data_IF_871496840407
#
_entry.id   IF_871496840407
#
_cell.length_a   1.000
_cell.length_b   1.000
_cell.length_c   1.000
_cell.angle_alpha   90.00
_cell.angle_beta   90.00
_cell.angle_gamma   90.00
#
_symmetry.space_group_name_H-M   'P 1'
#
loop_
_entity.id
_entity.type
_entity.pdbx_description
1 polymer ?
#
# COMPACT_ATOMS: atom_id res chain seq x y z
N UNK A 1 -41.25 -3.73 -1.09
CA UNK A 1 -40.14 -3.37 -1.13
C UNK A 1 -40.10 -2.00 -2.00
N UNK A 2 -39.64 -1.34 -1.03
CA UNK A 2 -39.36 0.16 -1.18
C UNK A 2 -38.21 0.94 -1.98
N UNK A 3 -38.92 1.14 -3.11
CA UNK A 3 -37.74 1.96 -4.45
C UNK A 3 -37.49 3.01 -3.40
N UNK A 4 -36.10 3.09 -2.63
CA UNK A 4 -35.74 4.91 -1.84
C UNK A 4 -35.28 5.15 -3.81
N UNK A 5 -35.86 6.44 -4.20
CA UNK A 5 -35.12 7.17 -5.34
C UNK A 5 -33.39 7.68 -4.68
N UNK A 6 -32.62 7.36 -5.53
CA UNK A 6 -31.44 8.73 -5.47
C UNK A 6 -31.22 9.41 -6.80
N UNK A 7 -31.58 10.62 -6.69
CA UNK A 7 -32.27 11.48 -8.04
C UNK A 7 -33.14 10.70 -8.97
N UNK A 8 -34.45 10.35 -9.01
CA UNK A 8 -34.80 10.14 -9.23
C UNK A 8 -34.90 8.31 -10.22
N UNK A 9 -33.74 7.96 -9.85
CA UNK A 9 -33.68 6.66 -10.42
C UNK A 9 -33.72 5.36 -9.17
N UNK A 10 -34.89 4.25 -9.46
CA UNK A 10 -34.96 3.39 -8.74
C UNK A 10 -33.61 2.26 -8.28
N UNK A 11 -33.18 2.48 -7.07
CA UNK A 11 -32.71 1.75 -6.46
C UNK A 11 -32.28 0.20 -6.22
N UNK A 12 -31.78 -0.53 -7.27
CA UNK A 12 -32.11 -2.35 -7.22
C UNK A 12 -30.91 -2.43 -6.36
N UNK A 13 -30.99 -2.70 -4.66
CA UNK A 13 -30.33 -3.05 -3.49
C UNK A 13 -29.71 -4.28 -3.92
N UNK A 14 -30.45 -5.23 -4.11
CA UNK A 14 -29.20 -6.85 -4.79
C UNK A 14 -28.12 -6.38 -5.77
N UNK A 15 -28.88 -5.36 -6.66
CA UNK A 15 -27.28 -5.00 -8.02
C UNK A 15 -26.28 -4.28 -7.36
N UNK A 16 -26.63 -3.01 -6.84
CA UNK A 16 -25.72 -2.47 -5.87
C UNK A 16 -24.92 -3.06 -4.59
N UNK A 17 -25.30 -4.02 -4.15
CA UNK A 17 -24.54 -5.00 -3.36
C UNK A 17 -23.97 -5.63 -4.12
N UNK A 18 -24.30 -6.58 -5.05
CA UNK A 18 -23.06 -7.52 -5.74
C UNK A 18 -22.11 -6.49 -6.68
N UNK A 19 -22.26 -5.01 -7.08
CA UNK A 19 -21.48 -3.94 -7.54
C UNK A 19 -20.08 -3.61 -6.10
N UNK A 20 -20.92 -3.39 -5.11
CA UNK A 20 -20.09 -2.88 -4.02
C UNK A 20 -19.12 -4.57 -3.41
N UNK A 21 -19.75 -5.48 -3.39
CA UNK A 21 -18.90 -7.01 -3.00
C UNK A 21 -17.35 -7.04 -3.85
N UNK A 22 -18.14 -6.98 -5.55
CA UNK A 22 -17.27 -7.32 -6.38
C UNK A 22 -15.81 -6.38 -6.48
N UNK A 23 -16.22 -5.28 -6.33
CA UNK A 23 -15.27 -3.76 -5.78
C UNK A 23 -14.30 -4.08 -4.54
N UNK A 24 -15.23 -4.19 -3.62
CA UNK A 24 -14.02 -4.27 -2.42
C UNK A 24 -13.59 -6.13 -2.61
N UNK A 25 -14.01 -6.98 -2.58
CA UNK A 25 -13.62 -8.15 -2.93
C UNK A 25 -12.39 -8.37 -4.15
N UNK A 26 -12.32 -7.60 -4.76
CA UNK A 26 -10.84 -6.95 -6.23
C UNK A 26 -9.94 -6.09 -5.62
N UNK A 27 -10.73 -5.58 -4.49
CA UNK A 27 -9.39 -4.42 -4.16
C UNK A 27 -8.67 -5.43 -3.23
N UNK A 28 -8.88 -5.91 -1.89
CA UNK A 28 -7.92 -6.87 -1.35
C UNK A 28 -7.22 -7.66 -2.43
N UNK A 29 -8.55 -8.78 -3.62
CA UNK A 29 -7.51 -9.33 -3.96
C UNK A 29 -6.07 -8.92 -4.80
N UNK A 30 -6.23 -7.41 -5.42
CA UNK A 30 -5.19 -6.98 -5.80
C UNK A 30 -4.18 -6.62 -5.07
N UNK A 31 -4.44 -6.53 -3.97
CA UNK A 31 -3.64 -6.10 -2.70
C UNK A 31 -2.96 -7.54 -2.91
N UNK A 32 -3.56 -8.67 -2.09
CA UNK A 32 -2.83 -9.73 -2.08
C UNK A 32 -1.79 -10.53 -2.82
N UNK A 33 -2.17 -10.11 -4.28
CA UNK A 33 -1.84 -10.60 -5.25
C UNK A 33 -0.24 -9.90 -5.66
N UNK A 34 -0.62 -8.28 -5.63
CA UNK A 34 0.57 -7.43 -5.33
C UNK A 34 1.50 -8.14 -4.25
N UNK A 35 1.11 -8.43 -3.02
CA UNK A 35 2.52 -9.56 -2.37
C UNK A 35 2.94 -10.08 -2.61
N UNK A 36 1.93 -11.47 -3.65
CA UNK A 36 2.78 -12.21 -4.07
C UNK A 36 3.69 -11.95 -5.39
N UNK A 37 3.25 -11.39 -6.07
CA UNK A 37 4.02 -10.21 -6.91
C UNK A 37 5.24 -9.81 -6.52
N UNK A 38 5.43 -8.73 -5.42
CA UNK A 38 6.35 -8.76 -4.70
C UNK A 38 7.77 -9.45 -4.08
N UNK A 39 6.92 -10.84 -3.29
CA UNK A 39 7.61 -12.13 -3.22
C UNK A 39 8.26 -12.92 -4.03
N UNK A 40 7.54 -12.76 -5.77
CA UNK A 40 8.22 -13.46 -6.47
C UNK A 40 9.31 -12.53 -7.09
N UNK A 41 9.20 -11.53 -7.28
CA UNK A 41 10.10 -10.45 -7.88
C UNK A 41 11.49 -10.32 -6.64
N UNK A 42 11.50 -10.05 -5.43
CA UNK A 42 12.34 -10.74 -4.48
C UNK A 42 13.59 -11.49 -4.70
N UNK A 43 12.67 -12.97 -4.98
CA UNK A 43 13.31 -14.26 -5.41
C UNK A 43 13.88 -14.38 -6.76
N UNK A 44 13.52 -13.56 -7.95
CA UNK A 44 14.31 -13.86 -8.73
C UNK A 44 15.30 -12.46 -8.84
N UNK A 45 14.99 -11.65 -8.05
CA UNK A 45 16.29 -10.38 -7.75
C UNK A 45 17.18 -10.96 -7.61
N UNK A 46 17.00 -11.96 -6.51
CA UNK A 46 17.96 -12.42 -5.90
C UNK A 46 19.39 -13.63 -6.49
N UNK A 47 18.76 -13.87 -7.45
CA UNK A 47 19.30 -14.78 -8.74
C UNK A 47 20.04 -14.13 -9.66
N UNK A 48 19.23 -12.93 -10.39
CA UNK A 48 19.47 -12.12 -11.58
C UNK A 48 20.67 -10.70 -10.36
N UNK A 49 21.38 -11.06 -9.31
CA UNK A 49 22.39 -10.24 -9.06
C UNK A 49 21.89 -8.95 -8.97
N UNK A 50 20.48 -8.58 -8.61
CA UNK A 50 19.80 -6.94 -8.93
C UNK A 50 20.50 -6.46 -7.59
N UNK A 51 20.90 -6.89 -6.64
CA UNK A 51 21.63 -6.91 -5.25
C UNK A 51 23.24 -5.90 -5.78
N UNK A 52 23.55 -6.53 -6.49
CA UNK A 52 24.68 -6.65 -6.91
C UNK A 52 25.20 -5.05 -7.86
N UNK A 53 24.06 -5.35 -8.59
CA UNK A 53 23.70 -4.12 -9.38
C UNK A 53 23.24 -2.57 -8.70
N UNK A 54 22.78 -2.59 -7.96
CA UNK A 54 22.05 -1.56 -7.04
C UNK A 54 23.04 -1.32 -6.34
N UNK A 55 23.97 -2.12 -5.70
CA UNK A 55 25.32 -1.74 -4.65
C UNK A 55 26.51 -1.21 -5.84
N UNK A 56 26.26 -1.64 -6.91
CA UNK A 56 27.28 -0.88 -7.85
C UNK A 56 27.40 0.40 -7.97
N UNK A 57 26.37 1.07 -8.24
CA UNK A 57 25.89 2.13 -8.00
C UNK A 57 25.96 2.78 -7.44
N UNK A 58 26.08 2.30 -6.03
CA UNK A 58 25.83 3.39 -4.68
C UNK A 58 24.38 3.95 -4.11
N UNK A 59 24.67 5.15 -3.93
CA UNK A 59 23.84 6.08 -3.63
C UNK A 59 22.94 6.06 -4.68
N UNK A 60 23.40 6.25 -5.79
CA UNK A 60 22.52 6.87 -7.44
C UNK A 60 21.81 5.59 -7.47
N UNK A 61 22.28 4.63 -7.35
CA UNK A 61 21.40 3.13 -7.63
C UNK A 61 20.04 3.35 -6.70
N UNK A 62 20.28 3.45 -5.82
CA UNK A 62 19.11 3.54 -4.88
C UNK A 62 18.19 4.78 -4.77
N UNK A 63 18.80 6.12 -5.41
CA UNK A 63 17.70 7.27 -6.01
C UNK A 63 17.07 6.67 -7.28
N UNK A 64 17.74 6.17 -8.12
CA UNK A 64 17.24 5.28 -9.57
C UNK A 64 15.97 4.75 -9.80
N UNK A 65 15.90 3.50 -8.52
CA UNK A 65 14.88 2.93 -7.82
C UNK A 65 13.77 3.53 -7.50
N UNK A 66 14.27 4.44 -6.75
CA UNK A 66 12.88 5.21 -5.68
C UNK A 66 12.44 6.45 -7.09
N UNK A 67 13.43 6.94 -8.18
CA UNK A 67 12.46 7.47 -9.09
C UNK A 67 11.50 6.81 -9.98
N UNK A 68 11.73 5.18 -10.45
CA UNK A 68 11.11 4.41 -11.22
C UNK A 68 9.90 4.02 -10.25
N UNK A 69 10.02 3.78 -9.52
CA UNK A 69 8.90 3.28 -7.96
C UNK A 69 7.94 4.83 -7.58
N UNK A 70 8.32 5.91 -7.84
CA UNK A 70 7.58 6.91 -7.76
C UNK A 70 7.03 7.22 -9.23
N UNK A 71 7.60 7.29 -10.56
CA UNK A 71 7.12 6.89 -11.25
C UNK A 71 5.88 6.09 -11.85
N UNK A 72 6.12 4.70 -11.56
CA UNK A 72 5.34 3.41 -11.97
C UNK A 72 3.82 3.53 -10.91
N UNK A 73 4.43 4.15 -9.77
CA UNK A 73 3.04 4.63 -8.67
C UNK A 73 2.34 5.67 -9.39
N UNK A 74 2.51 6.81 -9.66
CA UNK A 74 2.28 7.81 -9.85
C UNK A 74 1.19 7.14 -11.51
N UNK A 75 1.69 6.78 -12.43
CA UNK A 75 1.65 5.98 -13.62
C UNK A 75 -0.03 4.93 -13.06
N UNK A 76 0.56 4.54 -12.53
CA UNK A 76 -0.73 3.51 -12.00
C UNK A 76 -2.01 3.89 -11.70
N UNK A 77 -2.03 5.23 -10.53
CA UNK A 77 -2.54 5.51 -10.12
C UNK A 77 -3.39 6.62 -11.17
N UNK A 78 -2.51 7.56 -11.71
CA UNK A 78 -3.19 8.24 -12.97
C UNK A 78 -3.74 8.06 -13.80
N UNK A 79 -3.81 6.70 -14.39
CA UNK A 79 -4.33 5.81 -15.60
C UNK A 79 -5.38 5.03 -14.89
N UNK A 80 -5.51 4.60 -13.57
CA UNK A 80 -6.85 4.42 -12.85
C UNK A 80 -7.68 5.42 -12.57
N UNK A 81 -7.11 6.00 -12.02
CA UNK A 81 -7.90 7.71 -11.91
C UNK A 81 -8.74 7.98 -13.34
N UNK A 82 -8.39 8.11 -14.52
CA UNK A 82 -8.72 8.49 -15.77
C UNK A 82 -9.49 7.30 -16.37
N UNK A 83 -9.74 6.04 -15.39
CA UNK A 83 -11.06 4.98 -15.57
C UNK A 83 -10.52 4.01 -16.48
N UNK A 84 -9.26 4.07 -17.09
CA UNK A 84 -8.40 2.76 -17.59
C UNK A 84 -8.12 1.72 -16.74
N UNK A 85 -8.97 1.47 -15.70
CA UNK A 85 -8.76 0.26 -14.77
C UNK A 85 -7.60 -0.97 -14.87
N UNK A 86 -7.79 -1.76 -16.57
CA UNK A 86 -7.08 -2.48 -17.14
C UNK A 86 -5.56 -2.15 -17.40
N UNK A 87 -5.09 -0.80 -17.69
CA UNK A 87 -4.19 -0.72 -17.77
C UNK A 87 -3.26 -0.11 -16.60
N UNK A 88 -4.08 0.52 -15.58
CA UNK A 88 -4.07 0.64 -14.15
C UNK A 88 -3.49 -0.30 -13.15
N UNK A 89 -3.97 -1.47 -13.70
CA UNK A 89 -4.01 -2.99 -13.27
C UNK A 89 -2.58 -3.46 -13.67
N UNK A 90 -2.27 -3.21 -14.92
CA UNK A 90 -1.18 -3.88 -15.10
C UNK A 90 0.58 -3.39 -14.66
N UNK A 91 0.11 -1.79 -14.85
CA UNK A 91 1.10 -0.92 -14.39
C UNK A 91 1.11 -0.60 -12.59
N UNK A 92 0.15 -1.57 -12.28
CA UNK A 92 -0.31 -1.91 -10.45
C UNK A 92 1.11 -3.06 -10.21
N UNK A 93 0.83 -4.06 -11.40
CA UNK A 93 1.40 -5.36 -11.44
C UNK A 93 3.05 -4.79 -11.24
N UNK A 94 3.25 -3.96 -12.42
CA UNK A 94 4.74 -3.34 -12.96
C UNK A 94 5.27 -2.78 -11.56
N UNK A 95 4.87 -1.67 -11.12
CA UNK A 95 5.23 -1.01 -9.68
C UNK A 95 5.33 -2.24 -8.69
N UNK A 96 4.14 -3.28 -8.15
CA UNK A 96 5.08 -4.82 -7.22
C UNK A 96 5.78 -4.94 -7.26
N UNK A 97 6.43 -5.69 -8.71
CA UNK A 97 7.07 -6.10 -8.89
C UNK A 97 8.52 -5.34 -9.04
N UNK A 98 8.37 -4.18 -9.24
CA UNK A 98 9.48 -3.45 -8.69
C UNK A 98 10.05 -2.84 -7.41
N UNK A 99 8.87 -2.94 -6.57
CA UNK A 99 8.77 -2.88 -5.32
C UNK A 99 10.09 -4.10 -4.67
N UNK A 100 9.61 -5.66 -5.30
CA UNK A 100 10.11 -6.91 -4.54
C UNK A 100 11.80 -6.38 -5.09
N UNK A 101 11.86 -5.85 -6.23
CA UNK A 101 13.47 -5.47 -6.75
C UNK A 101 13.90 -4.99 -6.00
N UNK A 102 13.36 -3.77 -5.75
CA UNK A 102 14.06 -2.77 -4.47
C UNK A 102 14.21 -3.50 -2.95
N UNK A 103 13.23 -4.17 -2.43
CA UNK A 103 13.29 -4.79 -1.34
C UNK A 103 14.20 -5.93 -1.02
N UNK A 104 14.99 -6.77 -2.37
CA UNK A 104 15.80 -7.53 -2.53
C UNK A 104 17.06 -7.53 -1.75
N UNK A 105 17.95 -6.10 -1.83
CA UNK A 105 19.27 -5.84 -1.24
C UNK A 105 18.89 -5.97 -0.26
N UNK A 106 18.03 -5.29 0.61
CA UNK A 106 17.77 -4.68 2.16
C UNK A 106 17.46 -5.63 2.73
N UNK A 107 16.61 -6.83 2.47
CA UNK A 107 16.10 -8.13 3.05
C UNK A 107 17.51 -9.50 3.25
N UNK A 108 18.40 -9.34 2.46
CA UNK A 108 20.10 -9.61 2.70
C UNK A 108 20.39 -9.57 4.16
N UNK A 109 20.05 -8.52 4.44
CA UNK A 109 20.71 -7.95 5.79
C UNK A 109 20.03 -8.82 6.91
N UNK A 110 18.86 -9.18 6.98
CA UNK A 110 17.87 -9.50 7.97
C UNK A 110 17.53 -11.17 7.76
N UNK A 111 17.79 -12.27 9.01
CA UNK A 111 17.33 -12.86 9.00
C UNK A 111 15.87 -13.70 8.31
N UNK A 112 16.22 -14.99 7.86
CA UNK A 112 14.76 -15.23 7.74
C UNK A 112 13.53 -15.34 8.37
N UNK A 113 13.77 -15.45 9.79
CA UNK A 113 13.19 -15.65 10.63
C UNK A 113 12.37 -14.28 11.20
N UNK A 114 13.33 -13.27 11.27
CA UNK A 114 13.19 -11.86 11.28
C UNK A 114 12.00 -11.24 10.43
N UNK A 115 12.42 -11.85 8.89
CA UNK A 115 11.49 -11.23 7.95
C UNK A 115 10.12 -12.14 7.88
N UNK A 116 10.02 -13.31 8.24
CA UNK A 116 8.83 -14.39 8.48
C UNK A 116 8.11 -13.58 9.56
N UNK A 117 8.54 -13.52 10.65
CA UNK A 117 8.09 -12.76 12.34
C UNK A 117 7.02 -11.34 11.37
N UNK A 118 7.68 -10.31 10.70
CA UNK A 118 7.48 -9.52 10.43
C UNK A 118 6.36 -9.19 9.02
N UNK A 119 6.53 -10.13 8.16
CA UNK A 119 5.57 -10.90 7.25
C UNK A 119 4.23 -11.06 7.80
N UNK A 120 4.11 -11.65 9.06
CA UNK A 120 3.15 -12.50 9.58
C UNK A 120 2.39 -11.28 10.38
N UNK A 121 3.04 -10.56 11.20
CA UNK A 121 2.94 -8.84 11.74
C UNK A 121 1.94 -8.20 10.54
N UNK A 122 2.51 -7.80 9.86
CA UNK A 122 2.05 -6.63 8.85
C UNK A 122 0.73 -7.34 8.36
N UNK A 123 0.25 -8.81 8.14
CA UNK A 123 -0.35 -9.18 7.49
C UNK A 123 -1.39 -9.52 8.46
N UNK A 124 -1.48 -9.71 9.58
CA UNK A 124 -2.29 -9.55 10.82
C UNK A 124 -2.93 -8.11 11.33
N UNK A 125 -1.86 -7.54 11.25
CA UNK A 125 -1.89 -5.52 11.47
C UNK A 125 -3.39 -5.15 9.90
N UNK A 126 -2.68 -5.68 9.20
CA UNK A 126 -3.23 -5.25 8.02
C UNK A 126 -4.81 -5.67 7.57
N UNK A 127 -5.19 -7.06 8.19
CA UNK A 127 -6.10 -7.23 8.00
C UNK A 127 -7.25 -6.70 9.12
N UNK A 128 -6.81 -6.01 10.65
CA UNK A 128 -7.56 -5.79 11.80
C UNK A 128 -7.28 -4.55 11.26
N UNK A 129 -6.52 -3.89 10.81
CA UNK A 129 -7.07 -2.01 10.63
C UNK A 129 -7.64 -2.32 9.18
N UNK A 130 -7.92 -3.12 8.53
CA UNK A 130 -8.92 -3.04 7.61
C UNK A 130 -10.23 -3.22 7.90
N UNK A 131 -10.41 -4.29 9.13
CA UNK A 131 -11.46 -4.59 9.63
C UNK A 131 -11.73 -3.04 10.49
N UNK A 132 -11.45 -2.47 11.11
CA UNK A 132 -11.54 -1.84 11.86
C UNK A 132 -12.09 -0.45 10.78
N UNK A 133 -11.67 -0.36 9.44
CA UNK A 133 -12.10 0.73 8.56
C UNK A 133 -13.40 0.48 7.93
N UNK A 134 -13.61 -0.69 7.85
CA UNK A 134 -14.83 -1.48 7.31
C UNK A 134 -15.97 -0.99 8.40
N UNK A 135 -15.43 -1.00 9.54
CA UNK A 135 -16.69 -0.62 10.57
C UNK A 135 -16.91 0.53 11.14
N UNK A 136 -16.10 1.11 11.24
CA UNK A 136 -15.97 2.56 11.98
C UNK A 136 -16.40 3.59 11.21
N UNK A 137 -17.50 4.02 12.51
CA UNK A 137 -18.43 5.28 11.80
C UNK A 137 -18.10 6.48 11.96
N UNK A 138 -16.77 6.60 12.60
CA UNK A 138 -16.18 8.26 12.75
C UNK A 138 -15.48 8.59 11.61
N UNK A 139 -15.84 9.94 11.26
CA UNK A 139 -15.59 11.08 10.19
C UNK A 139 -13.72 11.10 10.52
N UNK A 140 -13.26 10.43 9.21
CA UNK A 140 -11.87 10.08 8.96
C UNK A 140 -11.23 11.27 8.14
N UNK A 141 -12.29 11.83 7.42
CA UNK A 141 -11.81 12.91 6.27
C UNK A 141 -10.70 13.57 6.62
N UNK A 142 -10.62 14.48 7.97
CA UNK A 142 -9.16 15.19 8.32
C UNK A 142 -7.96 14.70 9.06
N UNK A 143 -8.62 13.24 9.46
CA UNK A 143 -7.25 12.20 9.99
C UNK A 143 -6.48 12.11 8.59
N UNK A 144 -6.87 11.33 7.72
CA UNK A 144 -6.30 11.11 6.28
C UNK A 144 -5.05 11.62 5.86
N UNK A 145 -5.21 13.05 5.37
CA UNK A 145 -4.57 13.87 5.26
C UNK A 145 -3.27 14.01 6.01
N UNK A 146 -3.50 14.51 7.36
CA UNK A 146 -2.91 14.66 8.20
C UNK A 146 -2.10 13.90 8.16
N UNK A 147 -2.38 12.18 8.09
CA UNK A 147 -1.49 10.78 8.35
C UNK A 147 -0.31 11.04 7.47
N UNK A 148 -1.01 11.35 5.99
CA UNK A 148 0.02 11.28 4.35
C UNK A 148 0.96 12.06 4.70
N UNK A 149 0.34 13.41 5.27
CA UNK A 149 1.61 14.41 5.45
C UNK A 149 2.83 14.29 6.17
N UNK A 150 2.09 13.84 7.47
CA UNK A 150 2.68 13.17 8.24
C UNK A 150 4.04 12.06 7.40
N UNK A 151 3.64 10.91 7.21
CA UNK A 151 3.92 9.91 6.54
C UNK A 151 5.28 10.71 5.36
N UNK A 152 4.71 11.36 4.61
CA UNK A 152 5.91 12.14 3.72
C UNK A 152 7.13 12.44 4.88
N UNK A 153 6.39 13.74 5.42
CA UNK A 153 7.63 13.99 6.37
C UNK A 153 8.32 13.24 7.26
N UNK A 154 8.15 11.99 7.68
CA UNK A 154 8.65 10.99 8.59
C UNK A 154 9.62 10.47 7.49
N UNK A 155 9.41 10.23 6.29
CA UNK A 155 9.67 9.53 4.98
C UNK A 155 10.95 10.66 4.85
N UNK A 156 11.33 11.50 4.68
CA UNK A 156 12.24 12.65 3.93
C UNK A 156 13.31 12.41 5.23
N UNK A 157 12.33 12.70 6.41
CA UNK A 157 13.19 12.24 7.90
C UNK A 157 14.41 11.20 7.69
N UNK A 158 13.87 10.40 7.35
CA UNK A 158 14.52 8.51 7.20
C UNK A 158 15.40 9.06 5.63
N UNK A 159 15.37 9.95 5.03
CA UNK A 159 16.54 9.67 4.26
C UNK A 159 17.24 10.68 4.42
N UNK A 160 17.43 11.89 4.90
CA UNK A 160 18.29 12.73 5.79
C UNK A 160 18.99 11.95 6.89
N UNK A 161 18.17 10.86 7.58
CA UNK A 161 19.08 9.98 8.55
C UNK A 161 20.10 9.34 7.77
N UNK A 162 19.24 8.79 6.97
CA UNK A 162 20.18 7.79 6.07
C UNK A 162 21.85 8.37 5.42
N UNK A 163 21.84 9.35 4.79
CA UNK A 163 22.23 10.15 3.92
C UNK A 163 23.29 10.95 4.87
N UNK A 164 22.51 11.75 6.03
CA UNK A 164 23.60 12.77 6.65
C UNK A 164 23.87 11.97 8.18
N UNK A 165 22.90 12.36 8.92
CA UNK A 165 22.83 12.42 10.38
C UNK A 165 23.79 10.66 11.10
N UNK A 166 23.37 9.83 10.50
CA UNK A 166 23.39 8.32 10.20
C UNK A 166 22.98 7.72 11.78
N UNK A 167 22.20 8.46 12.70
CA UNK A 167 21.62 8.41 14.08
C UNK A 167 20.68 7.43 14.38
N UNK A 168 21.30 5.77 14.96
CA UNK A 168 20.67 5.07 15.09
C UNK A 168 18.89 5.11 16.38
N UNK A 169 19.27 6.32 17.17
CA UNK A 169 18.32 6.50 17.83
C UNK A 169 17.41 7.90 17.27
N UNK A 170 17.46 8.36 16.27
CA UNK A 170 16.65 8.58 15.59
C UNK A 170 16.13 7.87 14.65
N UNK A 171 16.75 6.90 13.83
CA UNK A 171 16.15 5.37 13.12
C UNK A 171 15.21 5.09 13.58
N UNK A 172 15.42 4.41 15.35
CA UNK A 172 14.04 3.95 16.59
C UNK A 172 12.83 4.71 16.14
N UNK A 173 13.28 6.58 16.44
CA UNK A 173 11.91 6.91 16.67
C UNK A 173 11.35 7.44 15.72
N UNK A 174 11.94 7.59 14.32
CA UNK A 174 11.06 7.57 13.55
C UNK A 174 10.22 6.14 13.13
N UNK A 175 10.80 5.37 13.12
CA UNK A 175 10.44 4.01 12.76
C UNK A 175 9.04 3.48 13.40
N UNK A 176 8.99 4.13 14.89
CA UNK A 176 8.47 3.75 16.31
C UNK A 176 6.80 4.83 15.68
N UNK A 177 7.29 5.88 15.65
CA UNK A 177 6.17 7.17 14.85
C UNK A 177 5.16 6.56 13.14
N UNK A 178 6.51 5.78 12.51
CA UNK A 178 5.59 5.34 11.36
C UNK A 178 4.77 4.42 11.50
N UNK A 179 4.71 3.34 12.46
CA UNK A 179 4.20 2.09 13.06
C UNK A 179 3.04 2.81 12.80
N UNK A 180 2.31 3.67 13.83
CA UNK A 180 0.97 4.24 14.02
C UNK A 180 0.13 5.17 12.67
N UNK A 181 1.41 5.62 12.27
CA UNK A 181 0.90 6.52 11.21
C UNK A 181 0.69 5.50 9.56
N UNK A 182 1.12 4.37 9.51
CA UNK A 182 0.95 3.57 8.62
C UNK A 182 -0.75 2.75 9.29
N UNK A 183 -0.85 1.98 9.82
CA UNK A 183 -2.21 1.64 10.44
C UNK A 183 -3.24 2.38 10.73
N UNK A 184 -3.06 3.64 11.14
CA UNK A 184 -4.01 4.79 10.75
C UNK A 184 -4.48 5.33 9.17
N UNK A 185 -3.56 4.97 8.37
CA UNK A 185 -3.84 5.42 6.85
C UNK A 185 -4.46 4.08 5.94
N UNK A 186 -4.34 3.28 6.54
CA UNK A 186 -4.84 1.69 6.44
C UNK A 186 -6.19 1.97 6.65
N UNK A 187 -6.61 2.15 8.08
CA UNK A 187 -8.09 2.65 8.32
C UNK A 187 -8.68 3.54 7.55
N UNK A 188 -8.14 4.88 7.59
CA UNK A 188 -8.74 5.94 6.24
C UNK A 188 -8.76 5.33 5.46
N UNK A 189 -7.99 4.37 4.34
CA UNK A 189 -8.33 4.22 3.42
C UNK A 189 -9.11 3.28 3.04
N UNK A 190 -9.25 2.04 3.58
CA UNK A 190 -10.09 1.05 3.56
C UNK A 190 -11.70 1.75 3.90
N UNK A 191 -11.92 2.92 4.68
CA UNK A 191 -13.08 3.63 4.98
C UNK A 191 -13.46 4.39 4.05
N UNK A 192 -12.73 5.76 3.06
CA UNK A 192 -12.92 6.32 1.96
C UNK A 192 -12.94 5.24 1.09
N UNK A 193 -12.37 4.19 0.70
CA UNK A 193 -12.30 3.37 -0.20
C UNK A 193 -13.91 2.59 -0.55
N UNK A 194 -14.22 1.98 0.62
CA UNK A 194 -15.68 1.66 1.02
C UNK A 194 -16.85 2.83 0.51
N UNK A 195 -16.60 3.75 1.11
CA UNK A 195 -17.72 5.04 0.47
C UNK A 195 -17.63 5.20 -0.46
N UNK A 196 -16.55 5.72 -1.42
CA UNK A 196 -15.99 5.40 -2.61
C UNK A 196 -17.16 4.27 -3.35
N UNK A 197 -16.83 3.24 -3.10
CA UNK A 197 -17.65 1.95 -3.83
C UNK A 197 -18.84 1.70 -3.05
N UNK A 198 -19.61 2.50 -2.54
CA UNK A 198 -20.58 2.31 -2.01
C UNK A 198 -21.84 3.36 -2.78
N UNK A 199 -20.88 4.94 -3.04
CA UNK A 199 -21.48 5.29 -3.88
C UNK A 199 -21.78 5.17 -5.38
N UNK A 200 -20.61 4.55 -5.75
CA UNK A 200 -20.58 4.21 -6.98
C UNK A 200 -21.49 2.51 -7.50
N UNK A 201 -21.85 1.94 -6.38
CA UNK A 201 -22.60 1.01 -6.45
C UNK A 201 -24.19 1.07 -6.41
N UNK A 202 -24.62 2.34 -5.26
CA UNK A 202 -26.16 2.91 -5.02
C UNK A 202 -26.52 3.73 -6.55
N UNK A 203 -25.22 4.08 -7.86
CA UNK A 203 -25.76 4.74 -9.08
C UNK A 203 -25.87 3.33 -10.41
N UNK A 204 -25.57 2.14 -9.24
CA UNK A 204 -25.42 1.03 -10.83
C UNK A 204 -24.05 1.45 -11.38
N UNK A 205 -23.05 1.88 -11.19
CA UNK A 205 -21.85 2.12 -12.15
C UNK A 205 -20.76 1.69 -11.35
N UNK A 206 -20.87 0.38 -12.56
CA UNK A 206 -19.69 -0.63 -12.74
C UNK A 206 -18.33 -0.31 -12.43
N UNK A 207 -18.27 0.82 -13.65
CA UNK A 207 -16.89 0.82 -13.98
C UNK A 207 -16.18 1.98 -12.71
N UNK A 208 -17.25 2.98 -12.41
CA UNK A 208 -16.59 3.49 -11.52
C UNK A 208 -16.30 2.95 -9.85
N UNK A 209 -17.11 1.65 -9.60
CA UNK A 209 -16.73 0.82 -8.53
C UNK A 209 -15.21 0.03 -8.67
N UNK A 210 -15.28 -0.41 -10.03
CA UNK A 210 -14.07 -1.08 -10.43
C UNK A 210 -12.59 -0.07 -10.21
N UNK A 211 -13.13 1.36 -10.68
CA UNK A 211 -11.78 2.35 -10.85
C UNK A 211 -11.81 2.70 -8.86
N UNK A 212 -12.42 2.43 -8.17
CA UNK A 212 -12.16 2.46 -6.44
C UNK A 212 -11.48 1.18 -6.44
N UNK A 213 -11.88 -0.17 -6.77
CA UNK A 213 -11.19 -0.87 -6.51
C UNK A 213 -9.69 -1.06 -7.13
N UNK A 214 -9.17 -0.59 -8.17
CA UNK A 214 -7.83 -0.31 -8.32
C UNK A 214 -6.72 0.59 -8.05
N UNK A 215 -7.45 1.40 -7.76
CA UNK A 215 -7.18 2.95 -7.03
C UNK A 215 -6.94 2.41 -5.19
N UNK A 216 -7.52 2.12 -4.69
CA UNK A 216 -7.84 1.24 -3.43
C UNK A 216 -6.55 0.37 -2.90
N UNK A 217 -6.58 -0.64 -4.05
CA UNK A 217 -5.82 -1.72 -4.11
C UNK A 217 -4.51 -1.23 -4.37
N UNK A 218 -4.13 -0.09 -4.81
CA UNK A 218 -2.98 0.20 -5.08
C UNK A 218 -2.57 1.09 -4.03
N UNK A 219 -3.52 1.82 -3.43
CA UNK A 219 -3.06 2.46 -1.85
C UNK A 219 -2.26 1.40 -0.95
N UNK A 220 -3.72 0.78 -0.40
CA UNK A 220 -3.79 -0.20 0.66
C UNK A 220 -2.47 -1.08 0.08
N UNK A 221 -2.08 -1.46 -1.05
CA UNK A 221 -0.47 -2.03 -1.30
C UNK A 221 0.55 -1.08 -0.87
N UNK A 222 0.43 -0.27 -1.21
CA UNK A 222 1.65 0.53 -0.92
C UNK A 222 1.73 0.86 0.89
N UNK A 223 0.58 1.42 1.30
CA UNK A 223 0.56 0.95 2.77
C UNK A 223 1.04 -0.61 3.81
N UNK A 224 0.43 -1.59 2.67
CA UNK A 224 1.31 -3.13 3.40
C UNK A 224 2.59 -3.07 3.30
N UNK A 225 2.99 -2.39 1.83
CA UNK A 225 5.11 -2.54 1.60
C UNK A 225 5.15 -1.93 2.66
N UNK A 226 4.91 -0.37 3.10
CA UNK A 226 5.81 0.54 4.21
C UNK A 226 5.26 -0.15 5.36
N UNK A 227 4.47 -0.80 5.47
CA UNK A 227 4.44 -0.69 7.32
C UNK A 227 4.90 -2.28 7.69
N UNK A 228 5.14 -3.10 6.07
CA UNK A 228 6.95 -4.01 6.33
C UNK A 228 7.61 -3.95 6.70
N UNK A 229 7.99 -3.05 5.88
CA UNK A 229 9.60 -2.11 6.02
C UNK A 229 9.42 -1.77 7.56
N UNK A 230 8.67 -0.94 7.84
CA UNK A 230 8.98 -0.16 9.34
C UNK A 230 8.36 -1.24 10.33
N UNK A 231 7.85 -2.12 10.25
CA UNK A 231 8.11 -3.18 11.51
C UNK A 231 9.19 -4.69 11.34
N UNK A 232 9.77 -4.48 9.96
CA UNK A 232 11.37 -5.33 9.70
C UNK A 232 12.64 -4.48 9.94
N UNK A 233 12.12 -2.96 10.08
CA UNK A 233 13.14 -2.20 10.73
C UNK A 233 13.02 -2.06 12.07
N UNK A 234 11.92 -1.99 12.88
CA UNK A 234 11.91 -2.08 13.95
C UNK A 234 12.56 -3.31 14.61
N UNK A 235 12.04 -4.95 14.16
CA UNK A 235 12.86 -5.92 14.90
C UNK A 235 14.12 -6.54 14.34
N UNK A 236 14.57 -6.03 13.51
CA UNK A 236 15.97 -6.20 12.61
C UNK A 236 16.97 -5.03 14.14
N UNK A 237 16.30 -3.74 14.08
CA UNK A 237 17.39 -3.09 15.44
C UNK A 237 17.40 -4.09 17.15
N UNK A 238 15.78 -4.78 17.53
CA UNK A 238 15.50 -5.42 18.29
C UNK A 238 16.82 -6.67 18.49
N UNK A 239 17.14 -7.14 17.02
CA UNK A 239 17.43 -8.55 17.40
C UNK A 239 19.33 -7.79 17.07
N UNK A 240 19.24 -7.15 16.58
CA UNK A 240 21.36 -6.63 15.97
C UNK A 240 21.16 -6.92 14.33
N UNK A 241 20.03 -7.13 13.65
CA UNK A 241 20.02 -7.73 12.36
C UNK A 241 20.07 -6.55 11.77
#
# INVERSE_FOLDING_TARGET
MSTQEYFGVPINRPQANAIYTDAMSRMYGLVALGVITTGATIWIGDRIGASTVIFSFGWIGWLLMFGVLFLTLNAASAVAARGNTGLGTVLYFAFAGMWGLFLSPILVRYTSDTIGVAFLLTGGLFVAMSAIGMTTKKDLSKLGPMLLYGAIGLIIISIVNVIVLQSSGLFLLINILLLPVFLGLIVWATKEMKELAQEAAMRGDEKAATQVAVMGSIFLYTNVINLFITILSLLGFVSND
#
